data_IF_347215486562
#
_entry.id   IF_347215486562
#
_cell.length_a   1.000
_cell.length_b   1.000
_cell.length_c   1.000
_cell.angle_alpha   90.00
_cell.angle_beta   90.00
_cell.angle_gamma   90.00
#
_symmetry.space_group_name_H-M   'P 1'
#
loop_
_entity.id
_entity.type
_entity.pdbx_description
1 polymer ?
#
# COMPACT_ATOMS: atom_id res chain seq x y z
N UNK A 1 -2.95 27.42 24.95
CA UNK A 1 -3.46 28.60 24.06
C UNK A 1 -4.51 28.16 22.96
N UNK A 2 -5.99 27.75 23.26
CA UNK A 2 -6.44 27.34 21.96
C UNK A 2 -6.72 28.52 20.99
N UNK A 3 -6.36 28.09 19.43
CA UNK A 3 -6.40 28.62 18.23
C UNK A 3 -7.81 29.29 17.72
N UNK A 4 -7.93 30.21 17.86
CA UNK A 4 -9.76 30.84 18.07
C UNK A 4 -9.84 30.73 16.62
N UNK A 5 -10.77 30.34 15.83
CA UNK A 5 -11.10 30.01 14.20
C UNK A 5 -12.12 31.03 14.41
N UNK A 6 -11.81 31.78 13.38
CA UNK A 6 -13.13 33.00 13.19
C UNK A 6 -13.32 32.37 11.41
N UNK A 7 -14.87 32.27 11.53
CA UNK A 7 -14.87 32.56 9.98
C UNK A 7 -16.38 33.42 9.68
N UNK A 8 -15.61 33.98 8.23
CA UNK A 8 -16.86 35.08 7.86
C UNK A 8 -17.55 34.77 6.77
N UNK A 9 -19.05 34.80 6.50
CA UNK A 9 -18.99 34.89 5.44
C UNK A 9 -19.47 35.88 4.73
N UNK A 10 -18.77 36.06 3.47
CA UNK A 10 -18.85 37.25 2.99
C UNK A 10 -20.26 37.59 1.93
N UNK A 11 -21.06 38.35 2.26
CA UNK A 11 -22.07 38.70 1.13
C UNK A 11 -22.11 40.24 0.49
N UNK A 12 -21.56 40.46 -0.81
CA UNK A 12 -20.50 41.72 -1.28
C UNK A 12 -19.79 42.32 -0.69
N UNK A 13 -19.71 43.48 -0.25
CA UNK A 13 -18.54 44.34 0.74
C UNK A 13 -18.96 43.95 1.95
N UNK A 14 -20.11 42.90 2.36
CA UNK A 14 -20.11 43.07 4.50
C UNK A 14 -19.95 41.72 4.68
N UNK A 15 -18.79 41.45 5.44
CA UNK A 15 -18.04 40.55 6.20
C UNK A 15 -19.23 40.17 7.27
N UNK A 16 -19.97 38.97 7.32
CA UNK A 16 -20.74 38.66 8.20
C UNK A 16 -19.89 37.32 9.04
N UNK A 17 -19.83 37.53 10.53
CA UNK A 17 -19.71 36.92 11.27
C UNK A 17 -19.97 35.83 12.00
N UNK A 18 -20.07 34.89 11.73
CA UNK A 18 -20.49 33.19 11.56
C UNK A 18 -20.55 32.23 13.31
N UNK A 19 -21.19 32.30 14.15
CA UNK A 19 -21.26 31.90 15.00
C UNK A 19 -20.62 30.42 15.05
N UNK A 20 -19.78 30.08 15.88
CA UNK A 20 -19.88 28.27 16.34
C UNK A 20 -20.73 28.16 17.15
N UNK A 21 -21.32 26.92 16.14
CA UNK A 21 -22.35 26.23 17.18
C UNK A 21 -21.39 24.93 17.52
N UNK A 22 -21.79 24.35 18.93
CA UNK A 22 -20.51 22.68 18.73
C UNK A 22 -20.89 22.00 17.48
N UNK A 23 -19.79 21.02 18.16
CA UNK A 23 -19.97 20.32 16.60
C UNK A 23 -21.07 19.29 17.21
N UNK A 24 -22.07 19.06 15.62
CA UNK A 24 -23.52 17.80 15.92
C UNK A 24 -22.39 16.60 16.76
N UNK A 25 -23.84 15.86 17.42
CA UNK A 25 -23.83 14.31 18.11
C UNK A 25 -22.20 13.73 17.52
N UNK A 26 -21.51 13.02 18.39
CA UNK A 26 -20.00 12.20 18.24
C UNK A 26 -20.46 11.61 17.30
N UNK A 27 -21.71 10.83 16.58
CA UNK A 27 -22.13 10.20 15.58
C UNK A 27 -22.06 10.75 14.31
N UNK A 28 -22.38 11.84 14.30
CA UNK A 28 -22.13 12.57 13.04
C UNK A 28 -21.34 12.94 12.47
N UNK A 29 -20.14 13.50 13.77
CA UNK A 29 -18.59 13.73 13.41
C UNK A 29 -18.17 12.54 12.53
N UNK A 30 -17.98 11.20 13.46
CA UNK A 30 -18.11 9.71 12.81
C UNK A 30 -18.60 10.02 11.24
N UNK A 31 -20.39 10.08 10.98
CA UNK A 31 -20.25 9.98 9.78
C UNK A 31 -20.01 10.87 8.67
N UNK A 32 -19.49 11.79 8.92
CA UNK A 32 -19.33 13.11 8.41
C UNK A 32 -17.35 12.32 7.70
N UNK A 33 -16.20 12.21 8.51
CA UNK A 33 -15.64 11.49 8.63
C UNK A 33 -15.23 10.21 7.88
N UNK A 34 -16.63 9.29 7.89
CA UNK A 34 -16.87 8.17 7.15
C UNK A 34 -17.14 8.04 5.84
N UNK A 35 -17.75 9.27 5.71
CA UNK A 35 -18.11 9.64 4.05
C UNK A 35 -17.03 10.23 3.17
N UNK A 36 -15.87 11.24 4.07
CA UNK A 36 -15.02 11.65 3.31
C UNK A 36 -13.99 11.92 4.68
N UNK A 37 -13.17 11.14 4.52
CA UNK A 37 -12.19 10.76 5.50
C UNK A 37 -10.62 12.34 5.27
N UNK A 38 -11.01 12.78 4.00
CA UNK A 38 -10.19 13.66 3.69
C UNK A 38 -9.95 15.12 4.40
N UNK A 39 -11.26 15.05 5.44
CA UNK A 39 -11.31 15.83 6.14
C UNK A 39 -10.36 16.32 7.22
N UNK A 40 -9.48 15.06 7.26
CA UNK A 40 -8.28 14.88 8.96
C UNK A 40 -7.71 16.04 7.89
N UNK A 41 -7.56 15.77 6.58
CA UNK A 41 -6.66 16.34 6.25
C UNK A 41 -5.26 15.59 5.20
N UNK A 42 -4.94 14.05 5.62
CA UNK A 42 -4.30 13.32 4.73
C UNK A 42 -5.47 12.39 4.21
N UNK A 43 -5.04 11.94 3.11
CA UNK A 43 -5.47 10.84 2.35
C UNK A 43 -5.76 9.81 3.23
N UNK A 44 -6.57 9.17 3.60
CA UNK A 44 -6.74 7.98 4.47
C UNK A 44 -8.09 6.92 4.12
N UNK A 45 -7.77 5.17 4.20
CA UNK A 45 -8.60 4.26 3.63
C UNK A 45 -9.17 4.00 4.88
N UNK A 46 -10.29 4.04 5.36
CA UNK A 46 -10.93 3.36 6.56
C UNK A 46 -10.97 2.08 6.33
N UNK A 47 -10.61 1.42 7.32
CA UNK A 47 -10.42 0.21 7.22
C UNK A 47 -11.86 -0.79 8.58
N UNK A 48 -12.10 0.26 9.33
CA UNK A 48 -12.63 -0.39 10.72
C UNK A 48 -13.68 1.23 11.55
N UNK A 49 -14.69 0.98 11.43
CA UNK A 49 -15.34 1.66 12.86
C UNK A 49 -15.51 0.99 14.01
N UNK A 50 -15.52 1.19 15.01
CA UNK A 50 -16.20 0.76 16.64
C UNK A 50 -15.31 -0.69 16.46
N UNK A 51 -13.75 -0.57 16.56
CA UNK A 51 -13.36 -1.93 16.45
C UNK A 51 -12.89 -2.39 17.51
N UNK A 52 -13.31 -4.00 18.31
CA UNK A 52 -13.19 -4.41 19.23
C UNK A 52 -11.37 -4.75 19.46
N UNK A 53 -11.15 -4.16 20.68
CA UNK A 53 -9.52 -4.42 21.29
C UNK A 53 -10.09 -5.65 22.33
N UNK A 54 -8.63 -6.89 22.23
CA UNK A 54 -8.44 -7.63 23.00
C UNK A 54 -8.53 -6.86 24.75
N UNK A 55 -8.31 -6.05 25.12
CA UNK A 55 -9.00 -5.02 26.06
C UNK A 55 -10.04 -5.05 26.60
N UNK A 56 -10.83 -5.13 25.24
CA UNK A 56 -12.72 -4.54 26.12
C UNK A 56 -13.09 -3.29 25.36
N UNK A 57 -12.24 -2.40 24.99
CA UNK A 57 -13.02 -1.00 24.40
C UNK A 57 -12.88 -1.18 22.68
N UNK A 58 -13.60 -0.42 22.08
CA UNK A 58 -13.51 0.18 20.61
C UNK A 58 -13.07 1.48 20.44
N UNK A 59 -11.94 0.87 19.44
CA UNK A 59 -11.74 2.11 18.81
C UNK A 59 -12.83 3.17 17.88
N UNK A 60 -12.92 3.96 17.67
CA UNK A 60 -14.21 4.97 17.09
C UNK A 60 -13.99 4.21 15.00
N UNK A 61 -12.53 4.88 15.20
CA UNK A 61 -12.53 4.67 13.65
C UNK A 61 -11.09 4.09 13.68
N UNK A 62 -10.76 3.17 12.58
CA UNK A 62 -9.11 2.75 12.08
C UNK A 62 -9.18 3.14 11.11
N UNK A 63 -7.90 3.58 10.55
CA UNK A 63 -7.47 3.66 9.25
C UNK A 63 -6.31 3.56 8.87
N UNK A 64 -6.01 3.27 7.52
CA UNK A 64 -4.78 3.47 7.07
C UNK A 64 -4.19 4.58 6.04
N UNK A 65 -3.11 5.00 6.17
CA UNK A 65 -2.81 5.83 4.88
C UNK A 65 -1.82 5.51 3.63
N UNK A 66 -1.33 6.05 2.98
CA UNK A 66 -0.72 5.67 1.54
C UNK A 66 0.54 4.96 1.61
N UNK A 67 1.55 5.20 3.23
CA UNK A 67 2.51 4.25 2.97
C UNK A 67 2.33 2.86 4.36
N UNK A 68 0.66 2.76 4.29
CA UNK A 68 0.42 1.61 5.24
C UNK A 68 0.24 1.62 6.93
N UNK A 69 0.57 2.57 7.34
CA UNK A 69 0.51 3.46 8.51
C UNK A 69 -1.02 3.09 9.13
N UNK A 70 -1.08 2.61 10.37
CA UNK A 70 -2.40 3.12 10.94
C UNK A 70 -2.99 4.17 11.63
N UNK A 71 -4.22 4.62 11.33
CA UNK A 71 -4.37 5.66 12.07
C UNK A 71 -5.69 5.27 12.83
N UNK A 72 -5.34 5.54 14.48
CA UNK A 72 -6.00 5.49 15.18
C UNK A 72 -7.08 6.76 15.49
N UNK A 73 -8.31 7.11 15.77
CA UNK A 73 -9.25 8.01 15.88
C UNK A 73 -10.30 7.66 17.16
N UNK A 74 -9.99 8.21 17.87
CA UNK A 74 -10.80 8.33 19.25
C UNK A 74 -11.86 9.99 18.61
N UNK A 75 -13.23 10.00 18.95
CA UNK A 75 -14.13 10.90 18.55
C UNK A 75 -14.38 11.50 19.67
N UNK A 76 -14.58 12.98 20.54
CA UNK A 76 -15.19 13.46 21.60
C UNK A 76 -15.68 14.72 20.95
N UNK A 77 -17.54 14.88 21.50
CA UNK A 77 -17.92 16.22 21.20
C UNK A 77 -17.60 17.70 22.21
N UNK A 78 -17.49 16.44 22.95
CA UNK A 78 -17.39 17.91 24.33
C UNK A 78 -15.45 18.11 24.42
N UNK A 79 -15.59 19.07 25.33
CA UNK A 79 -14.33 19.12 26.49
C UNK A 79 -13.64 17.57 26.84
N UNK A 80 -12.51 17.27 26.23
CA UNK A 80 -12.15 16.06 26.70
C UNK A 80 -10.90 15.90 28.05
N UNK A 81 -11.12 14.89 28.63
CA UNK A 81 -10.52 14.99 29.86
C UNK A 81 -9.05 14.20 29.89
N UNK A 82 -7.98 14.27 30.37
CA UNK A 82 -6.61 13.50 30.13
C UNK A 82 -7.00 12.11 29.75
N UNK A 83 -7.73 11.73 30.18
CA UNK A 83 -8.34 9.90 30.50
C UNK A 83 -8.20 9.80 28.88
N UNK A 84 -8.76 10.16 28.05
CA UNK A 84 -8.83 10.18 26.67
C UNK A 84 -7.02 9.79 26.24
N UNK A 85 -6.12 10.32 26.51
CA UNK A 85 -4.37 9.69 26.43
C UNK A 85 -4.42 8.79 26.75
N UNK A 86 -4.78 7.91 28.09
CA UNK A 86 -4.38 6.79 28.91
C UNK A 86 -5.51 5.81 27.68
N UNK A 87 -6.50 5.95 26.76
CA UNK A 87 -7.73 4.99 25.92
C UNK A 87 -6.45 5.10 24.47
N UNK A 88 -6.19 6.00 24.13
CA UNK A 88 -5.10 6.11 22.98
C UNK A 88 -3.54 5.59 23.08
N UNK A 89 -2.95 5.38 24.01
CA UNK A 89 -2.33 5.06 24.53
C UNK A 89 -1.98 3.53 24.62
N UNK A 90 -3.57 2.50 24.90
CA UNK A 90 -3.58 1.51 25.08
C UNK A 90 -4.19 1.05 23.91
N UNK A 91 -4.80 1.57 22.94
CA UNK A 91 -5.45 1.26 21.10
C UNK A 91 -3.94 1.34 20.96
N UNK A 92 -3.40 1.97 21.09
CA UNK A 92 -1.94 2.21 20.14
C UNK A 92 -0.97 0.85 20.29
N UNK A 93 -0.71 0.68 21.80
CA UNK A 93 -0.03 -0.77 22.11
C UNK A 93 -0.77 -2.21 21.73
N UNK A 94 -2.14 -1.87 21.32
CA UNK A 94 -3.38 -2.69 20.07
C UNK A 94 -2.48 -3.31 19.01
N UNK A 95 -2.98 -2.31 18.48
CA UNK A 95 -2.96 -1.79 17.45
C UNK A 95 -1.12 -2.23 16.68
N UNK A 96 -0.54 -2.22 17.37
CA UNK A 96 0.84 -2.44 17.01
C UNK A 96 1.18 -4.11 17.11
N UNK A 97 0.20 -4.31 18.08
CA UNK A 97 0.32 -6.07 17.12
C UNK A 97 -0.74 -7.15 16.15
N UNK A 98 -1.48 -6.11 15.74
CA UNK A 98 -2.02 -6.30 14.39
C UNK A 98 -1.33 -6.85 13.45
N UNK A 99 -1.43 -8.11 12.49
CA UNK A 99 -1.15 -8.95 11.72
C UNK A 99 -1.17 -7.98 10.11
N UNK A 100 -0.94 -8.18 9.40
CA UNK A 100 -1.57 -8.06 7.96
C UNK A 100 -3.27 -8.59 7.84
N UNK A 101 -2.93 -9.88 7.88
CA UNK A 101 -4.54 -10.66 8.14
C UNK A 101 -5.47 -10.43 8.56
N UNK A 102 -4.93 -9.97 9.91
CA UNK A 102 -5.92 -9.46 10.80
C UNK A 102 -6.47 -7.47 10.62
N UNK A 103 -5.64 -7.36 10.29
CA UNK A 103 -6.04 -5.90 9.42
C UNK A 103 -7.16 -5.92 8.10
N UNK A 104 -6.98 -7.18 7.42
CA UNK A 104 -7.25 -7.54 6.11
C UNK A 104 -9.07 -8.02 6.60
N UNK A 105 -8.66 -8.78 7.99
CA UNK A 105 -10.53 -9.40 8.38
C UNK A 105 -11.26 -7.97 9.22
N UNK A 106 -10.19 -7.31 9.58
CA UNK A 106 -10.74 -5.77 10.27
C UNK A 106 -11.70 -5.29 8.72
N UNK A 107 -11.09 -5.03 7.85
CA UNK A 107 -11.58 -4.43 6.34
C UNK A 107 -12.66 -5.40 6.31
N UNK A 108 -12.47 -6.53 6.06
CA UNK A 108 -13.71 -7.36 5.32
C UNK A 108 -14.98 -7.50 6.45
N UNK A 109 -14.80 -7.42 7.71
CA UNK A 109 -15.95 -7.04 8.51
C UNK A 109 -16.69 -5.73 8.47
N UNK A 110 -15.77 -4.80 8.45
CA UNK A 110 -16.26 -3.18 8.31
C UNK A 110 -17.06 -3.45 6.39
N UNK A 111 -16.66 -3.86 5.83
CA UNK A 111 -17.04 -3.55 4.44
C UNK A 111 -17.15 -4.64 3.73
N UNK A 112 -18.33 -5.71 4.66
CA UNK A 112 -18.50 -7.15 3.64
C UNK A 112 -18.38 -7.59 1.98
N UNK A 113 -17.51 -7.59 1.02
CA UNK A 113 -17.63 -8.11 -0.52
C UNK A 113 -17.01 -6.92 -0.93
N UNK A 114 -16.32 -6.03 -0.29
CA UNK A 114 -15.60 -5.14 -0.49
C UNK A 114 -13.91 -5.73 -1.29
N UNK A 115 -13.14 -5.21 -1.91
CA UNK A 115 -11.30 -5.96 -2.14
C UNK A 115 -10.52 -4.82 -1.50
N UNK A 116 -9.92 -4.85 -0.56
CA UNK A 116 -8.96 -4.45 -0.10
C UNK A 116 -8.23 -3.31 -1.11
N UNK A 117 -7.64 -4.43 -1.65
CA UNK A 117 -6.66 -4.14 -2.70
C UNK A 117 -7.23 -2.91 -4.24
N UNK A 118 -8.42 -3.20 -4.30
CA UNK A 118 -9.98 -2.02 -4.87
C UNK A 118 -9.80 -0.55 -4.32
N UNK A 119 -10.27 -0.57 -3.06
CA UNK A 119 -10.31 0.27 -2.40
C UNK A 119 -9.26 0.91 -2.30
N UNK A 120 -7.88 0.49 -1.86
CA UNK A 120 -6.88 1.24 -1.84
C UNK A 120 -6.35 1.80 -3.12
N UNK A 121 -6.33 1.05 -3.99
CA UNK A 121 -5.98 1.74 -5.39
C UNK A 121 -7.05 2.87 -6.00
N UNK A 122 -8.04 2.84 -5.43
CA UNK A 122 -8.73 4.03 -5.43
C UNK A 122 -8.91 5.22 -5.15
N UNK A 123 -8.33 4.68 -3.58
CA UNK A 123 -8.27 6.16 -2.67
C UNK A 123 -6.46 6.50 -3.25
N UNK A 124 -5.54 5.84 -3.01
CA UNK A 124 -4.43 6.45 -2.99
C UNK A 124 -3.61 6.65 -4.64
N UNK A 125 -4.45 5.70 -5.68
CA UNK A 125 -3.68 5.07 -6.95
C UNK A 125 -2.66 4.51 -6.74
N UNK A 126 -1.82 4.26 -6.10
CA UNK A 126 -1.16 3.29 -6.50
C UNK A 126 -1.41 1.85 -5.53
N UNK A 127 -0.50 0.65 -5.55
CA UNK A 127 -0.20 -0.50 -5.49
C UNK A 127 0.10 -0.43 -3.67
N UNK A 128 -0.78 -1.39 -3.18
CA UNK A 128 -0.33 -1.90 -1.83
C UNK A 128 0.84 -2.05 -1.53
N UNK A 129 1.36 -1.86 -0.20
CA UNK A 129 2.99 -1.71 0.51
C UNK A 129 3.08 -3.07 0.58
N UNK A 130 3.90 -3.58 0.47
CA UNK A 130 4.00 -5.31 0.89
C UNK A 130 4.27 -5.31 2.24
N UNK A 131 4.13 -4.17 3.57
CA UNK A 131 4.45 -3.93 4.73
C UNK A 131 3.07 -2.71 5.36
N UNK A 132 2.04 -3.70 5.69
CA UNK A 132 0.49 -2.72 6.73
C UNK A 132 1.76 -2.75 7.67
N UNK A 133 1.24 -1.96 8.72
CA UNK A 133 1.01 -1.50 10.00
C UNK A 133 2.91 -1.24 10.26
N UNK A 134 3.82 -0.60 9.43
CA UNK A 134 4.53 0.00 9.28
C UNK A 134 4.87 1.24 10.53
N UNK A 135 3.94 1.98 11.01
CA UNK A 135 3.64 2.60 12.23
C UNK A 135 2.50 2.87 12.81
N UNK A 136 1.95 4.00 13.54
CA UNK A 136 0.45 4.27 13.83
C UNK A 136 0.70 5.66 14.11
N UNK A 137 -0.51 6.26 13.79
CA UNK A 137 -0.42 7.71 14.16
C UNK A 137 -2.18 7.53 15.28
N UNK A 138 -1.92 8.43 16.77
CA UNK A 138 -3.30 8.20 17.57
C UNK A 138 -3.66 9.76 18.08
N UNK A 139 -5.05 10.02 16.81
CA UNK A 139 -5.37 11.29 17.27
C UNK A 139 -6.80 11.63 17.85
N UNK A 140 -6.77 12.39 18.60
CA UNK A 140 -7.96 12.91 19.15
C UNK A 140 -8.82 13.74 18.47
N UNK A 141 -10.18 13.26 17.93
CA UNK A 141 -11.03 14.21 17.23
C UNK A 141 -11.54 15.15 17.83
N UNK A 142 -11.53 16.22 18.42
CA UNK A 142 -12.74 16.70 19.65
C UNK A 142 -12.96 18.42 18.94
N UNK A 143 -13.54 18.80 19.59
CA UNK A 143 -13.87 20.20 19.85
C UNK A 143 -13.23 21.08 20.58
N UNK A 144 -12.80 20.33 21.63
CA UNK A 144 -11.87 21.08 22.43
C UNK A 144 -11.54 20.01 23.04
N UNK A 145 -10.15 20.44 24.30
CA UNK A 145 -9.47 19.54 25.18
C UNK A 145 -9.15 20.41 26.13
N UNK A 146 -9.20 19.80 27.54
CA UNK A 146 -8.66 20.85 28.65
C UNK A 146 -6.79 21.30 28.86
N UNK A 147 -6.34 21.40 29.69
CA UNK A 147 -5.16 22.36 29.55
C UNK A 147 -3.94 21.55 29.86
N UNK A 148 -4.41 19.87 30.67
CA UNK A 148 -3.89 19.10 31.14
C UNK A 148 -3.24 18.40 30.11
N UNK A 149 -4.56 17.84 29.08
CA UNK A 149 -4.24 17.13 28.13
C UNK A 149 -3.96 18.51 26.97
N UNK A 150 -3.59 18.91 26.55
CA UNK A 150 -3.12 19.78 25.61
C UNK A 150 -1.26 19.48 26.55
N UNK A 151 -1.10 19.81 27.71
CA UNK A 151 0.21 19.91 28.00
C UNK A 151 0.85 18.22 27.79
N UNK A 152 0.36 17.30 28.15
CA UNK A 152 0.33 15.52 28.22
C UNK A 152 0.74 15.66 26.69
N UNK A 153 0.10 15.34 25.76
CA UNK A 153 0.13 15.79 23.98
C UNK A 153 1.36 16.25 23.70
N UNK A 154 1.66 17.47 24.07
CA UNK A 154 2.73 18.36 24.07
C UNK A 154 4.31 17.79 24.32
N UNK A 155 4.07 17.18 26.22
CA UNK A 155 4.75 16.48 26.27
C UNK A 155 5.23 14.99 25.68
N UNK A 156 4.48 14.21 25.27
CA UNK A 156 4.65 13.10 24.89
C UNK A 156 4.86 12.93 23.06
N UNK A 157 4.94 14.19 22.50
CA UNK A 157 5.45 14.66 21.00
C UNK A 157 6.81 15.03 21.31
N UNK A 158 7.25 15.74 22.05
CA UNK A 158 8.82 15.91 22.24
C UNK A 158 9.47 14.49 23.00
N UNK A 159 8.73 13.56 22.98
CA UNK A 159 9.33 11.82 22.93
C UNK A 159 8.67 11.23 21.84
N UNK A 160 8.75 11.72 20.59
CA UNK A 160 8.00 11.31 19.33
C UNK A 160 7.07 10.01 19.70
N UNK A 161 6.38 10.21 20.32
CA UNK A 161 4.69 9.49 20.54
C UNK A 161 4.06 10.25 19.61
N UNK A 162 3.09 9.48 18.80
CA UNK A 162 3.08 9.71 17.57
C UNK A 162 1.30 9.97 17.69
N UNK A 163 0.99 11.09 18.94
CA UNK A 163 0.20 11.33 19.64
C UNK A 163 -0.69 12.37 19.21
N UNK A 164 -1.31 13.05 18.64
CA UNK A 164 -1.87 14.04 18.47
C UNK A 164 -3.58 14.86 18.32
N UNK A 165 -4.04 15.93 18.89
CA UNK A 165 -5.35 16.21 18.98
C UNK A 165 -6.20 17.34 17.02
N UNK A 166 -6.76 16.94 16.97
CA UNK A 166 -8.06 17.66 15.57
C UNK A 166 -8.84 17.94 16.46
N UNK A 167 -8.53 19.58 16.00
CA UNK A 167 -10.00 19.94 16.27
C UNK A 167 -10.78 20.55 15.57
N UNK A 168 -12.25 20.25 15.73
CA UNK A 168 -13.53 20.40 14.57
C UNK A 168 -14.21 21.17 15.56
N UNK A 169 -14.40 22.42 14.87
CA UNK A 169 -15.68 23.85 14.85
C UNK A 169 -16.79 23.93 13.94
N UNK A 170 -17.54 23.73 14.07
CA UNK A 170 -18.41 23.34 13.08
C UNK A 170 -19.48 24.73 13.55
N UNK A 171 -19.67 25.56 11.88
CA UNK A 171 -20.55 26.77 12.04
C UNK A 171 -21.82 26.77 11.10
N UNK A 172 -22.99 27.40 11.68
CA UNK A 172 -23.98 27.17 11.18
C UNK A 172 -24.49 28.14 9.81
N UNK A 173 -25.42 28.33 8.98
CA UNK A 173 -25.16 29.50 8.24
C UNK A 173 -27.05 29.23 7.46
N UNK A 174 -27.93 29.23 7.75
CA UNK A 174 -29.41 28.61 7.41
C UNK A 174 -29.14 27.45 7.43
N UNK A 175 -29.46 27.33 6.09
CA UNK A 175 -29.41 25.45 6.05
C UNK A 175 -27.75 25.03 5.28
N UNK A 176 -27.20 25.80 5.84
CA UNK A 176 -25.68 25.26 5.24
C UNK A 176 -24.92 25.36 6.36
N UNK A 177 -23.47 24.22 6.48
CA UNK A 177 -23.29 24.02 7.47
C UNK A 177 -22.10 23.73 6.77
N UNK A 178 -20.63 24.54 7.97
CA UNK A 178 -19.51 24.54 7.47
C UNK A 178 -18.57 24.23 8.81
N UNK A 179 -17.33 23.59 8.18
CA UNK A 179 -16.25 22.69 9.51
C UNK A 179 -15.21 23.12 9.23
N UNK A 180 -14.87 24.08 10.40
CA UNK A 180 -13.06 24.18 10.41
C UNK A 180 -12.58 23.07 11.37
N UNK A 181 -11.22 23.09 10.71
CA UNK A 181 -10.00 21.81 11.19
C UNK A 181 -9.11 22.69 11.67
N UNK A 182 -8.54 22.27 12.63
CA UNK A 182 -6.86 22.57 13.05
C UNK A 182 -6.53 21.47 13.92
N UNK A 183 -5.43 21.50 13.84
CA UNK A 183 -4.14 21.01 14.52
C UNK A 183 -3.55 21.90 16.07
N UNK A 184 -3.94 20.65 17.04
CA UNK A 184 -2.59 21.18 18.25
C UNK A 184 -1.25 20.96 17.73
N UNK A 185 -0.90 20.56 17.35
CA UNK A 185 0.86 20.54 17.14
C UNK A 185 0.43 20.47 15.32
N UNK A 186 0.96 21.18 14.79
CA UNK A 186 1.35 20.58 13.42
C UNK A 186 1.72 19.57 13.23
N UNK A 187 0.95 18.75 12.20
CA UNK A 187 1.46 17.80 11.44
C UNK A 187 2.83 17.02 11.14
N UNK A 188 3.47 18.04 10.51
CA UNK A 188 5.04 17.68 10.32
C UNK A 188 5.66 17.87 11.25
N UNK A 189 5.56 17.80 12.84
CA UNK A 189 6.04 17.89 13.98
C UNK A 189 6.12 16.20 14.71
N UNK A 190 5.12 15.57 14.22
CA UNK A 190 4.37 14.57 14.64
C UNK A 190 4.22 13.65 13.66
N UNK A 191 5.17 12.92 12.57
CA UNK A 191 5.12 12.25 12.13
C UNK A 191 5.16 11.14 12.16
N UNK A 192 4.40 9.56 11.44
CA UNK A 192 4.16 8.52 12.33
C UNK A 192 5.22 7.80 12.99
N UNK A 193 5.12 7.03 13.44
CA UNK A 193 6.02 6.70 14.33
C UNK A 193 6.51 5.48 13.79
N UNK A 194 7.53 5.07 12.96
CA UNK A 194 7.96 3.59 12.35
C UNK A 194 8.55 3.26 13.83
N UNK A 195 7.36 2.29 14.10
CA UNK A 195 7.44 1.16 15.17
C UNK A 195 8.44 0.10 14.46
N UNK A 196 9.60 -0.13 15.77
CA UNK A 196 10.43 -0.95 15.60
C UNK A 196 9.59 -2.90 15.09
N UNK A 197 10.26 -3.50 14.01
CA UNK A 197 9.88 -4.73 13.71
C UNK A 197 8.12 -4.70 14.47
N UNK A 198 6.76 -4.71 13.60
CA UNK A 198 5.26 -5.71 14.49
C UNK A 198 5.93 -7.14 14.61
N UNK A 199 5.63 -6.78 15.77
CA UNK A 199 5.98 -8.58 16.64
C UNK A 199 5.03 -9.11 15.57
N UNK A 200 3.89 -8.83 15.08
CA UNK A 200 2.71 -10.04 14.81
C UNK A 200 3.05 -10.36 12.93
N UNK A 201 4.20 -9.72 12.68
CA UNK A 201 4.03 -9.65 10.75
C UNK A 201 3.40 -8.59 9.94
N UNK A 202 3.81 -7.69 9.17
CA UNK A 202 3.59 -6.53 8.99
C UNK A 202 3.15 -6.81 7.34
N UNK A 203 3.64 -8.60 6.77
CA UNK A 203 3.78 -8.73 5.35
C UNK A 203 2.91 -9.72 5.19
N UNK A 204 2.12 -10.36 3.92
CA UNK A 204 1.54 -11.53 3.98
C UNK A 204 2.42 -12.67 3.73
N UNK A 205 2.06 -13.58 4.25
CA UNK A 205 2.97 -14.93 4.61
C UNK A 205 3.15 -15.30 2.99
N UNK A 206 4.32 -15.73 2.56
CA UNK A 206 5.22 -15.81 1.46
C UNK A 206 4.55 -17.93 1.21
N UNK A 207 3.97 -18.30 0.22
CA UNK A 207 4.12 -19.22 -0.09
C UNK A 207 5.00 -20.60 -0.10
N UNK A 208 6.15 -20.11 -0.32
CA UNK A 208 7.34 -20.65 -0.40
C UNK A 208 7.50 -21.15 -1.96
N UNK A 209 6.72 -20.81 -2.89
CA UNK A 209 6.92 -21.11 -3.86
C UNK A 209 6.60 -20.00 -5.52
N UNK A 210 5.98 -18.86 -5.04
CA UNK A 210 5.67 -18.09 -5.96
C UNK A 210 6.80 -16.73 -6.17
N UNK A 211 6.88 -16.61 -7.04
CA UNK A 211 7.77 -15.22 -7.74
C UNK A 211 7.35 -14.17 -8.89
N UNK A 212 6.67 -13.22 -8.47
CA UNK A 212 6.55 -12.46 -9.73
C UNK A 212 8.24 -11.72 -10.40
N UNK A 213 7.76 -11.90 -11.69
CA UNK A 213 8.75 -11.52 -12.86
C UNK A 213 8.18 -10.14 -13.39
N UNK A 214 8.75 -8.73 -13.04
CA UNK A 214 8.97 -7.94 -14.31
C UNK A 214 9.30 -7.97 -15.58
N UNK A 215 8.45 -8.11 -16.78
CA UNK A 215 9.06 -8.72 -17.93
C UNK A 215 9.19 -6.98 -18.60
N UNK A 216 9.93 -5.97 -18.11
CA UNK A 216 9.94 -4.94 -18.83
C UNK A 216 10.15 -4.80 -20.24
N UNK A 217 9.22 -5.14 -21.01
CA UNK A 217 9.39 -4.95 -22.64
C UNK A 217 9.88 -3.78 -22.75
N UNK A 218 10.94 -4.11 -24.05
CA UNK A 218 11.31 -2.72 -24.77
C UNK A 218 11.41 -2.92 -26.08
N UNK A 219 11.26 -2.04 -26.91
CA UNK A 219 11.28 -2.60 -28.29
C UNK A 219 12.40 -2.47 -28.57
N UNK A 220 13.39 -2.90 -29.15
CA UNK A 220 14.06 -3.92 -29.89
C UNK A 220 15.43 -4.30 -28.96
N UNK A 221 14.99 -4.35 -27.87
CA UNK A 221 15.87 -4.95 -26.70
C UNK A 221 15.30 -6.57 -26.06
N UNK A 222 14.16 -6.31 -25.86
CA UNK A 222 13.68 -7.01 -25.18
C UNK A 222 11.95 -8.10 -25.32
N UNK A 223 11.57 -8.62 -25.94
CA UNK A 223 10.59 -9.24 -26.67
C UNK A 223 9.80 -10.44 -25.76
N UNK A 224 8.64 -9.94 -25.34
CA UNK A 224 7.67 -11.07 -24.67
C UNK A 224 7.22 -12.05 -25.51
N UNK A 225 7.00 -12.67 -27.29
CA UNK A 225 7.31 -13.84 -27.95
C UNK A 225 8.51 -14.58 -28.20
N UNK A 226 9.76 -13.70 -27.79
CA UNK A 226 10.64 -14.80 -27.73
C UNK A 226 10.85 -15.69 -26.33
N UNK A 227 10.38 -14.98 -25.50
CA UNK A 227 10.16 -15.26 -24.13
C UNK A 227 9.32 -16.67 -24.20
N UNK A 228 8.29 -16.22 -24.57
CA UNK A 228 7.55 -17.72 -24.40
C UNK A 228 7.51 -17.93 -25.80
N UNK A 229 8.31 -17.81 -26.63
CA UNK A 229 8.45 -19.20 -27.37
C UNK A 229 9.71 -19.94 -27.22
N UNK A 230 10.94 -19.36 -26.52
CA UNK A 230 11.97 -19.75 -26.26
C UNK A 230 11.93 -20.66 -24.85
N UNK A 231 10.71 -20.50 -24.11
CA UNK A 231 10.86 -20.70 -22.58
C UNK A 231 12.23 -19.99 -21.77
N UNK A 232 11.88 -18.72 -21.93
CA UNK A 232 12.67 -17.81 -20.55
C UNK A 232 11.76 -16.66 -19.97
N UNK A 233 12.43 -15.91 -19.04
CA UNK A 233 12.39 -14.91 -18.74
C UNK A 233 13.38 -13.68 -18.62
N UNK A 234 13.62 -12.58 -18.87
CA UNK A 234 15.00 -11.73 -18.31
C UNK A 234 15.39 -10.42 -18.08
N UNK A 235 16.24 -9.89 -17.64
CA UNK A 235 16.15 -8.44 -16.83
C UNK A 235 17.68 -8.07 -17.12
N UNK A 236 18.05 -7.11 -17.53
CA UNK A 236 19.19 -6.25 -17.82
C UNK A 236 19.41 -5.04 -18.05
N UNK A 237 20.05 -3.97 -18.26
CA UNK A 237 20.28 -2.75 -18.47
C UNK A 237 20.78 -2.11 -17.38
N UNK A 238 21.36 -2.80 -16.42
CA UNK A 238 21.88 -2.23 -15.33
C UNK A 238 21.75 -3.19 -14.16
N UNK A 239 22.54 -2.79 -13.21
CA UNK A 239 23.22 -4.32 -12.04
C UNK A 239 21.41 -4.18 -10.87
N UNK A 240 20.79 -3.05 -10.81
CA UNK A 240 19.83 -3.41 -10.50
C UNK A 240 18.72 -4.71 -10.74
N UNK A 241 18.52 -4.67 -12.07
CA UNK A 241 17.63 -5.34 -12.75
C UNK A 241 18.11 -7.05 -12.69
N UNK A 242 19.26 -7.19 -13.38
CA UNK A 242 20.12 -8.32 -13.26
C UNK A 242 20.15 -9.03 -11.97
N UNK A 243 20.07 -8.02 -10.66
CA UNK A 243 20.74 -8.61 -9.23
C UNK A 243 19.32 -9.12 -8.76
N UNK A 244 18.09 -8.55 -9.29
CA UNK A 244 17.01 -9.48 -8.23
C UNK A 244 16.49 -10.78 -9.37
N UNK A 245 16.17 -10.33 -10.49
CA UNK A 245 16.21 -11.74 -11.59
C UNK A 245 17.37 -13.06 -10.95
N UNK A 246 18.34 -12.97 -10.69
CA UNK A 246 19.50 -14.00 -10.33
C UNK A 246 18.95 -14.39 -9.14
N UNK A 247 17.70 -13.29 -8.19
CA UNK A 247 17.38 -14.30 -6.70
C UNK A 247 16.60 -15.27 -7.03
N UNK A 248 15.90 -15.39 -8.47
CA UNK A 248 14.62 -16.96 -8.63
C UNK A 248 15.36 -17.88 -8.99
N UNK A 249 14.86 -18.67 -7.72
CA UNK A 249 15.71 -20.36 -7.79
C UNK A 249 15.23 -20.74 -8.31
N UNK A 250 15.86 -22.22 -8.89
CA UNK A 250 15.58 -23.35 -9.69
C UNK A 250 14.51 -24.03 -9.20
N UNK A 251 13.13 -24.48 -9.67
CA UNK A 251 12.32 -24.95 -9.29
C UNK A 251 10.93 -23.73 -8.48
N UNK A 252 11.29 -22.20 -8.43
CA UNK A 252 10.11 -21.63 -8.30
C UNK A 252 9.27 -21.26 -9.37
N UNK A 253 8.06 -21.16 -8.70
CA UNK A 253 7.25 -21.17 -10.16
C UNK A 253 6.72 -19.58 -9.91
N UNK A 254 7.40 -18.84 -10.97
CA UNK A 254 7.25 -17.42 -11.57
C UNK A 254 5.74 -16.90 -12.48
N UNK A 255 5.39 -15.96 -11.60
CA UNK A 255 4.18 -15.53 -12.57
C UNK A 255 5.34 -14.03 -13.18
N UNK A 256 4.97 -13.84 -14.57
CA UNK A 256 5.38 -13.23 -15.52
C UNK A 256 4.28 -11.69 -15.48
N UNK A 257 4.57 -10.63 -15.69
CA UNK A 257 4.07 -9.27 -15.41
C UNK A 257 4.60 -8.93 -16.66
N UNK A 258 3.92 -8.16 -17.98
CA UNK A 258 5.01 -6.61 -18.48
C UNK A 258 4.16 -5.79 -17.76
N UNK A 259 5.16 -5.01 -17.14
CA UNK A 259 4.58 -3.44 -16.75
C UNK A 259 3.72 -2.34 -17.93
N UNK A 260 3.27 -1.31 -17.05
CA UNK A 260 3.06 -0.37 -17.83
C UNK A 260 1.32 -0.88 -18.70
N UNK A 261 1.10 -1.28 -17.69
CA UNK A 261 -0.97 -1.43 -18.32
C UNK A 261 -0.87 -2.38 -19.26
N UNK A 262 -0.23 -3.75 -19.00
CA UNK A 262 -0.47 -4.86 -20.05
C UNK A 262 -1.09 -5.82 -18.98
N UNK A 263 0.15 -6.19 -17.87
CA UNK A 263 -0.56 -7.29 -17.22
C UNK A 263 0.25 -8.48 -17.08
N UNK A 264 -0.59 -9.84 -16.54
CA UNK A 264 -0.03 -11.14 -16.09
C UNK A 264 -0.10 -11.67 -17.42
N UNK A 265 1.13 -12.56 -18.31
CA UNK A 265 0.99 -13.14 -19.68
C UNK A 265 1.32 -14.57 -19.37
N UNK A 266 2.22 -14.62 -18.07
CA UNK A 266 2.50 -16.44 -17.77
C UNK A 266 2.87 -16.25 -16.76
N UNK A 267 2.79 -18.52 -16.29
CA UNK A 267 3.20 -18.71 -15.44
C UNK A 267 3.90 -20.26 -15.59
N UNK A 268 4.99 -20.31 -15.16
CA UNK A 268 5.46 -21.60 -15.59
C UNK A 268 6.99 -21.83 -14.50
N UNK A 269 7.53 -22.70 -14.13
CA UNK A 269 8.87 -23.09 -13.53
C UNK A 269 10.29 -22.68 -13.69
N UNK A 270 10.90 -22.37 -12.93
CA UNK A 270 12.61 -22.10 -13.59
C UNK A 270 13.28 -23.25 -13.48
N UNK A 271 14.17 -23.28 -14.24
CA UNK A 271 14.62 -24.74 -14.75
C UNK A 271 16.23 -24.32 -15.24
N UNK A 272 16.70 -23.15 -14.90
CA UNK A 272 17.98 -23.22 -14.79
C UNK A 272 18.49 -21.57 -14.14
N UNK A 273 19.60 -21.37 -13.69
CA UNK A 273 20.31 -20.16 -12.93
C UNK A 273 20.22 -19.04 -14.07
N UNK A 274 19.91 -17.94 -13.70
CA UNK A 274 20.47 -16.51 -14.39
C UNK A 274 22.24 -16.34 -15.03
N UNK A 275 21.55 -16.72 -16.35
CA UNK A 275 23.17 -16.57 -16.99
C UNK A 275 22.92 -15.35 -18.39
N UNK A 276 24.21 -14.64 -18.98
CA UNK A 276 24.73 -13.62 -19.36
C UNK A 276 23.70 -14.26 -21.20
N UNK A 277 22.91 -13.57 -21.73
CA UNK A 277 22.25 -13.47 -22.88
C UNK A 277 23.14 -14.30 -23.52
N UNK A 278 24.64 -14.06 -24.08
CA UNK A 278 25.41 -14.82 -25.13
C UNK A 278 25.61 -15.99 -24.43
N UNK A 279 25.45 -16.83 -23.28
CA UNK A 279 25.76 -17.80 -22.75
C UNK A 279 24.93 -18.91 -22.35
N UNK A 280 23.32 -18.00 -22.62
CA UNK A 280 22.31 -18.66 -21.96
C UNK A 280 21.81 -19.51 -22.94
N UNK A 281 21.38 -21.03 -22.16
CA UNK A 281 20.97 -21.95 -22.72
C UNK A 281 19.46 -22.34 -22.23
N UNK A 282 18.78 -22.38 -23.38
CA UNK A 282 16.93 -22.93 -22.73
C UNK A 282 16.38 -23.97 -23.48
N UNK A 283 15.57 -24.39 -23.22
CA UNK A 283 14.77 -26.01 -23.76
C UNK A 283 14.14 -25.63 -24.79
N UNK A 284 13.82 -26.34 -25.57
CA UNK A 284 12.95 -26.10 -26.64
C UNK A 284 12.70 -27.57 -27.41
N UNK A 285 11.01 -27.73 -27.22
CA UNK A 285 10.88 -29.23 -27.95
C UNK A 285 11.59 -30.27 -27.02
N UNK A 286 11.83 -30.16 -25.81
CA UNK A 286 12.72 -31.49 -25.29
C UNK A 286 14.19 -30.68 -25.77
N UNK A 287 15.25 -30.31 -26.56
CA UNK A 287 16.55 -30.35 -26.82
C UNK A 287 16.91 -28.89 -25.96
N UNK A 288 17.99 -29.02 -25.91
CA UNK A 288 18.88 -27.90 -25.02
C UNK A 288 19.73 -27.19 -26.28
N UNK A 289 19.31 -25.47 -26.32
CA UNK A 289 19.40 -24.45 -27.17
C UNK A 289 20.24 -23.60 -27.10
N UNK A 290 21.39 -23.48 -27.88
CA UNK A 290 22.13 -21.55 -27.39
C UNK A 290 21.31 -20.47 -27.63
N UNK A 291 20.62 -19.82 -26.85
CA UNK A 291 19.35 -18.59 -27.29
C UNK A 291 20.17 -17.65 -28.45
N UNK A 292 21.36 -17.04 -27.85
CA UNK A 292 21.83 -16.37 -28.63
C UNK A 292 22.20 -16.84 -30.39
N UNK A 293 21.71 -18.10 -30.70
CA UNK A 293 21.98 -18.64 -32.02
C UNK A 293 20.60 -18.79 -32.43
N UNK A 294 19.23 -18.73 -31.83
CA UNK A 294 17.96 -18.61 -32.82
C UNK A 294 17.41 -17.81 -33.16
N UNK A 295 16.72 -17.36 -33.81
CA UNK A 295 15.83 -16.34 -34.44
C UNK A 295 15.11 -15.64 -33.60
N UNK A 296 15.37 -14.45 -33.09
CA UNK A 296 14.62 -13.38 -32.17
C UNK A 296 14.03 -12.26 -32.72
N UNK A 297 13.00 -11.59 -32.21
CA UNK A 297 12.34 -10.33 -32.50
C UNK A 297 13.31 -9.24 -31.90
N UNK A 298 13.85 -9.63 -31.15
CA UNK A 298 14.92 -8.29 -30.05
C UNK A 298 16.08 -9.23 -29.81
N UNK A 299 17.24 -7.83 -29.77
CA UNK A 299 18.78 -7.85 -29.70
C UNK A 299 19.05 -8.32 -28.58
N UNK A 300 18.45 -8.06 -27.09
CA UNK A 300 18.73 -8.69 -25.48
C UNK A 300 20.38 -8.09 -25.70
N UNK A 301 21.08 -7.14 -25.92
CA UNK A 301 21.51 -6.54 -26.01
C UNK A 301 21.67 -4.96 -25.34
N UNK A 302 22.90 -4.72 -24.44
CA UNK A 302 22.80 -3.25 -23.57
C UNK A 302 24.30 -2.79 -24.35
N UNK A 303 23.80 -1.58 -24.42
CA UNK A 303 25.62 -0.48 -24.30
C UNK A 303 26.42 -0.78 -23.33
N UNK A 304 27.61 -1.28 -23.48
CA UNK A 304 28.72 -0.87 -22.76
C UNK A 304 28.88 0.24 -21.92
N UNK A 305 28.45 0.67 -20.49
CA UNK A 305 28.57 2.25 -19.89
C UNK A 305 30.47 2.13 -19.73
N UNK A 306 30.69 3.72 -19.83
CA UNK A 306 32.34 3.97 -19.58
C UNK A 306 32.41 3.62 -17.49
N UNK A 307 31.75 2.99 -16.82
CA UNK A 307 31.23 2.62 -15.37
C UNK A 307 31.91 1.64 -15.01
N UNK A 308 31.83 0.56 -16.05
CA UNK A 308 32.19 -0.63 -15.68
C UNK A 308 31.14 -1.41 -14.82
N UNK A 309 29.91 -1.50 -14.69
CA UNK A 309 28.81 -1.40 -14.58
C UNK A 309 28.04 -2.82 -15.07
N UNK A 310 27.79 -3.96 -14.94
CA UNK A 310 27.64 -5.04 -15.56
C UNK A 310 26.00 -4.80 -16.24
N UNK A 311 26.03 -4.33 -17.14
CA UNK A 311 24.51 -3.68 -17.86
C UNK A 311 23.95 -4.84 -18.87
N UNK A 312 24.94 -6.26 -18.92
CA UNK A 312 24.35 -7.56 -19.77
C UNK A 312 22.83 -7.65 -19.23
N UNK A 313 22.21 -8.31 -20.52
CA UNK A 313 21.11 -8.95 -20.54
C UNK A 313 20.80 -10.14 -19.94
N UNK A 314 20.57 -10.78 -18.82
CA UNK A 314 20.38 -12.00 -17.66
C UNK A 314 19.07 -12.91 -18.62
N UNK A 315 19.38 -13.80 -18.57
CA UNK A 315 18.00 -14.67 -19.19
C UNK A 315 18.23 -15.93 -17.70
N UNK A 316 16.94 -16.24 -17.29
CA UNK A 316 16.73 -16.99 -16.61
C UNK A 316 15.90 -18.31 -17.20
N UNK A 317 16.29 -19.70 -17.56
CA UNK A 317 15.64 -19.97 -18.16
C UNK A 317 14.43 -20.93 -17.35
N UNK A 318 12.77 -20.83 -18.48
CA UNK A 318 11.01 -21.29 -17.54
C UNK A 318 10.86 -22.44 -18.63
N UNK A 319 10.58 -23.12 -17.75
CA UNK A 319 9.72 -24.29 -18.56
C UNK A 319 8.28 -23.47 -18.41
N UNK A 320 7.30 -23.49 -19.42
CA UNK A 320 6.07 -22.45 -19.32
C UNK A 320 4.73 -23.69 -18.81
N UNK A 321 4.08 -23.27 -18.06
CA UNK A 321 2.82 -24.38 -17.71
C UNK A 321 1.99 -23.33 -18.51
N UNK A 322 1.72 -22.19 -18.48
CA UNK A 322 0.80 -21.26 -19.65
C UNK A 322 1.09 -20.14 -20.02
N UNK A 323 1.12 -19.33 -21.28
CA UNK A 323 1.47 -18.60 -21.34
C UNK A 323 0.48 -17.62 -22.36
N UNK A 324 0.25 -16.34 -22.32
CA UNK A 324 -0.65 -15.95 -23.17
C UNK A 324 0.21 -14.30 -24.38
N UNK A 325 -0.58 -14.47 -25.23
CA UNK A 325 -0.23 -12.93 -26.03
C UNK A 325 -0.49 -11.32 -25.38
N UNK A 326 -0.02 -10.61 -25.39
CA UNK A 326 -0.27 -9.55 -24.75
C UNK A 326 -1.70 -8.99 -24.28
N UNK A 327 -2.33 -9.42 -25.96
CA UNK A 327 -3.93 -8.82 -25.74
C UNK A 327 -4.67 -9.47 -24.97
N UNK A 328 -4.13 -10.93 -24.41
CA UNK A 328 -4.86 -11.68 -23.48
C UNK A 328 -4.25 -12.00 -21.93
N UNK A 329 -3.65 -10.81 -21.65
CA UNK A 329 -2.37 -10.25 -20.26
C UNK A 329 -3.52 -9.96 -19.14
N UNK A 330 -3.86 -11.09 -18.58
CA UNK A 330 -4.62 -11.18 -17.09
C UNK A 330 -3.90 -9.34 -16.29
N UNK A 331 -5.36 -8.47 -16.26
CA UNK A 331 -4.96 -7.70 -15.54
C UNK A 331 -6.09 -6.86 -14.48
N UNK A 332 -6.44 -6.63 -13.08
CA UNK A 332 -7.41 -6.12 -12.82
C UNK A 332 -7.04 -5.34 -11.87
N UNK A 333 -7.63 -3.98 -11.01
CA UNK A 333 -7.85 -2.76 -10.04
C UNK A 333 -7.37 -3.56 -8.86
N UNK A 334 -6.13 -2.87 -8.31
CA UNK A 334 -5.49 -3.91 -7.45
C UNK A 334 -4.71 -5.42 -7.49
N UNK A 335 -4.54 -5.75 -8.37
CA UNK A 335 -3.27 -6.69 -8.72
C UNK A 335 -1.61 -6.42 -8.42
N UNK A 336 -1.04 -6.87 -8.02
CA UNK A 336 0.13 -6.48 -7.09
C UNK A 336 1.17 -6.44 -8.66
N UNK A 337 2.27 -5.29 -8.58
CA UNK A 337 3.51 -4.79 -9.39
C UNK A 337 4.26 -4.58 -8.85
N UNK A 338 5.37 -4.81 -9.25
CA UNK A 338 6.74 -4.45 -8.71
C UNK A 338 7.80 -3.73 -9.40
N UNK A 339 8.37 -2.89 -9.69
CA UNK A 339 9.51 -2.06 -10.08
C UNK A 339 10.85 -3.31 -10.07
N UNK A 340 11.08 -3.93 -9.11
CA UNK A 340 12.30 -5.05 -9.64
C UNK A 340 11.37 -6.07 -10.34
N UNK A 341 12.39 -6.13 -11.12
CA UNK A 341 12.52 -7.27 -12.07
C UNK A 341 12.22 -8.92 -11.27
N UNK A 342 12.11 -9.28 -10.33
CA UNK A 342 12.06 -10.41 -9.74
C UNK A 342 12.02 -10.23 -8.20
N UNK A 343 10.71 -10.69 -7.06
CA UNK A 343 10.63 -10.66 -6.28
C UNK A 343 9.50 -12.04 -6.16
N UNK A 344 9.57 -12.40 -4.61
CA UNK A 344 8.68 -12.96 -3.90
C UNK A 344 7.35 -12.55 -3.89
N UNK A 345 6.16 -13.11 -4.79
CA UNK A 345 4.28 -12.71 -5.14
C UNK A 345 4.12 -13.74 -3.79
N UNK A 346 3.88 -12.13 -3.04
CA UNK A 346 3.24 -12.44 -1.39
C UNK A 346 1.21 -12.31 -1.43
N UNK A 347 1.10 -11.39 -2.30
CA UNK A 347 -0.63 -10.50 -2.46
C UNK A 347 -1.37 -11.69 -2.79
N UNK A 348 -2.27 -11.94 -2.02
CA UNK A 348 -3.36 -12.81 -1.75
C UNK A 348 -4.37 -13.26 -3.04
N UNK A 349 -4.56 -11.65 -3.03
CA UNK A 349 -5.81 -11.54 -4.05
C UNK A 349 -5.13 -11.38 -5.21
N UNK A 350 -4.04 -11.08 -5.44
CA UNK A 350 -3.28 -11.15 -6.94
C UNK A 350 -3.25 -12.92 -7.19
N UNK A 351 -2.66 -13.58 -6.21
CA UNK A 351 -2.61 -15.11 -6.51
C UNK A 351 -4.02 -15.41 -6.63
N UNK A 352 -4.91 -15.43 -6.08
CA UNK A 352 -6.60 -16.06 -5.92
C UNK A 352 -6.66 -15.59 -7.89
N UNK A 353 -6.43 -14.49 -8.04
CA UNK A 353 -6.65 -14.02 -9.51
C UNK A 353 -6.43 -14.63 -10.53
N UNK A 354 -4.78 -14.87 -10.44
CA UNK A 354 -4.00 -15.54 -11.20
C UNK A 354 -4.04 -16.86 -11.04
N UNK A 355 -4.42 -17.48 -10.23
CA UNK A 355 -5.19 -19.02 -10.03
C UNK A 355 -6.36 -18.90 -11.12
N UNK A 356 -7.37 -18.60 -10.73
CA UNK A 356 -8.43 -18.97 -11.57
C UNK A 356 -8.08 -18.46 -12.87
N UNK A 357 -7.60 -17.22 -13.24
CA UNK A 357 -7.36 -16.66 -14.34
C UNK A 357 -6.61 -17.87 -15.18
N UNK A 358 -5.31 -18.00 -14.64
CA UNK A 358 -4.56 -19.44 -15.75
C UNK A 358 -5.02 -20.62 -15.54
N UNK A 359 -6.39 -20.90 -15.14
CA UNK A 359 -6.58 -22.33 -14.84
C UNK A 359 -5.64 -23.25 -13.97
N UNK A 360 -5.20 -23.03 -13.09
CA UNK A 360 -3.93 -23.07 -12.07
C UNK A 360 -4.72 -23.82 -10.78
N UNK A 361 -4.87 -25.39 -11.09
CA UNK A 361 -5.82 -26.00 -10.11
C UNK A 361 -5.14 -26.18 -8.47
N UNK A 362 -5.48 -26.16 -7.43
CA UNK A 362 -5.68 -25.93 -5.88
C UNK A 362 -4.69 -26.68 -5.94
#
# INVERSE_FOLDING_TARGET
MPLEVGLWRVDGDKPVKLTASGVPLEAQLEAMIEADPGILGTALLLIGRQVPTDFGKFIDLLAVDDEGALHVLELKRDRTPREVVAQLLDYGSWVRTLTHEQLLDIFATYRPGAVFEQDWTTTFGGDVPEELNSGHRLTVVAGDVDPATERIIAYLADFAVPVNVVFFRYFGDGERAYLARTWLIDEARTPPRTGGVSKGGSKETWNEQDWYVSFGEESGIRNWEDARRYGFVSAGGGEWFSRTLRKLPVGGRVFVCIPGRVGYVGVGTVIGEAQPFEQAVVTVDGEQVELASQVLEAGYTHQALSSGEDHREYVVPVDWTITRPRSDAVWMRGMFANQNSACKLRNRFTLEQLAQAFDLGD
#
